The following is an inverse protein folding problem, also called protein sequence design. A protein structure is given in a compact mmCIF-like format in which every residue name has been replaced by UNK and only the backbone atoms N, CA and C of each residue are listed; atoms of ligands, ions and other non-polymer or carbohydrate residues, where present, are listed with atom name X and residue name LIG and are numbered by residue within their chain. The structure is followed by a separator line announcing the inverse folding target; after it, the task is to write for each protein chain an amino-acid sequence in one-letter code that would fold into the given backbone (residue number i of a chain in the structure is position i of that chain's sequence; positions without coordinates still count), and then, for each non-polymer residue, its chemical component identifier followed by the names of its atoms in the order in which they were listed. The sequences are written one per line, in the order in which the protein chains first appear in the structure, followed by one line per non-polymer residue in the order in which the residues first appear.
data_IF_332943630086
#
_entry.id   IF_332943630086
#
_cell.length_a   1.000
_cell.length_b   1.000
_cell.length_c   1.000
_cell.angle_alpha   90.00
_cell.angle_beta   90.00
_cell.angle_gamma   90.00
#
_symmetry.space_group_name_H-M   'P 1'
#
loop_
_entity.id
_entity.type
_entity.pdbx_description
1 polymer ?
#
# COMPACT_ATOMS: atom_id res chain seq x y z
N UNK A 1 43.46 33.08 46.49
CA UNK A 1 41.89 33.31 46.00
C UNK A 1 40.81 32.02 46.67
N UNK A 2 40.45 32.42 47.37
CA UNK A 2 38.57 31.22 47.94
C UNK A 2 39.39 29.59 47.47
N UNK A 3 39.97 29.11 48.51
CA UNK A 3 38.81 28.02 49.46
C UNK A 3 38.03 27.23 48.61
N UNK A 4 38.43 26.05 48.93
CA UNK A 4 37.91 25.51 50.52
C UNK A 4 36.54 24.66 50.90
N UNK A 5 35.90 23.69 51.30
CA UNK A 5 36.60 22.56 51.72
C UNK A 5 35.39 21.31 51.37
N UNK A 6 35.48 19.77 51.54
CA UNK A 6 35.97 18.88 52.37
C UNK A 6 35.09 19.24 54.03
N UNK A 7 34.07 17.85 54.29
CA UNK A 7 34.06 16.57 53.62
C UNK A 7 32.86 15.61 53.82
N UNK A 8 32.11 14.76 53.67
CA UNK A 8 32.45 13.59 54.75
C UNK A 8 31.65 11.95 54.54
N UNK A 9 31.81 11.33 54.71
CA UNK A 9 31.47 9.62 54.46
C UNK A 9 29.85 9.16 54.35
N UNK A 10 29.84 8.02 54.17
CA UNK A 10 28.51 6.80 54.24
C UNK A 10 27.79 7.35 55.09
N UNK A 11 26.02 6.05 55.55
CA UNK A 11 26.39 4.87 54.60
C UNK A 11 24.87 4.33 54.56
N UNK A 12 24.85 3.58 53.49
CA UNK A 12 24.05 2.19 53.33
C UNK A 12 22.81 2.28 53.37
N UNK A 13 21.68 1.63 52.74
CA UNK A 13 20.18 1.34 53.06
C UNK A 13 18.41 1.91 52.76
N UNK A 14 18.06 1.64 51.93
CA UNK A 14 16.70 2.38 52.44
C UNK A 14 15.42 2.87 50.93
N UNK A 15 15.19 2.08 50.13
CA UNK A 15 14.01 2.33 49.34
C UNK A 15 12.96 1.16 49.92
N UNK A 16 11.64 1.33 49.59
CA UNK A 16 11.19 2.16 48.69
C UNK A 16 9.54 2.41 49.59
N UNK A 17 9.04 3.82 48.96
CA UNK A 17 7.39 3.07 48.27
C UNK A 17 6.48 4.54 48.83
N UNK A 18 5.19 4.90 48.02
CA UNK A 18 4.31 5.48 48.09
C UNK A 18 4.03 6.95 48.11
N UNK A 19 3.70 7.62 47.56
CA UNK A 19 2.62 8.55 47.20
C UNK A 19 1.23 8.36 47.62
N UNK A 20 0.69 9.43 48.26
CA UNK A 20 -0.06 9.97 46.90
C UNK A 20 -0.16 11.70 47.17
N UNK A 21 -0.59 12.21 45.60
CA UNK A 21 -0.87 13.77 45.67
C UNK A 21 -2.52 13.92 46.35
N UNK A 22 -2.58 15.12 46.99
CA UNK A 22 -3.65 15.70 46.45
C UNK A 22 -4.13 17.38 46.86
N UNK A 23 -4.17 17.88 45.69
CA UNK A 23 -4.84 19.61 45.58
C UNK A 23 -4.43 20.73 46.95
N UNK A 24 -4.56 21.77 46.74
CA UNK A 24 -4.83 23.28 47.05
C UNK A 24 -4.74 23.78 46.04
N UNK A 25 -5.58 24.41 44.82
CA UNK A 25 -5.43 25.83 44.32
C UNK A 25 -6.84 26.71 44.91
N UNK A 26 -6.72 27.14 45.90
CA UNK A 26 -7.05 28.13 46.59
C UNK A 26 -6.37 29.19 47.08
N UNK A 27 -6.04 30.15 46.27
CA UNK A 27 -5.25 31.75 47.36
C UNK A 27 -4.39 32.27 45.83
N UNK A 28 -4.64 32.59 44.63
CA UNK A 28 -4.10 34.07 43.86
C UNK A 28 -5.71 34.35 42.74
N UNK A 29 -6.42 34.96 43.08
CA UNK A 29 -7.38 35.66 42.07
C UNK A 29 -7.80 37.24 43.06
N UNK A 30 -6.58 37.75 42.33
CA UNK A 30 -7.20 39.65 42.94
C UNK A 30 -5.32 40.08 42.12
N UNK A 31 -5.34 40.25 40.47
CA UNK A 31 -5.43 40.86 39.68
C UNK A 31 -6.76 40.57 38.68
N UNK A 32 -7.00 41.91 38.01
CA UNK A 32 -8.06 41.79 37.32
C UNK A 32 -8.69 43.29 36.61
N UNK A 33 -9.14 43.08 35.35
CA UNK A 33 -9.85 44.13 34.24
C UNK A 33 -8.55 45.01 34.15
N UNK A 34 -7.68 44.19 32.15
CA UNK A 34 -7.76 44.97 31.49
C UNK A 34 -7.76 43.95 30.18
N UNK A 35 -7.66 42.89 30.61
CA UNK A 35 -6.83 41.61 29.16
C UNK A 35 -8.61 41.17 28.98
N UNK A 36 -9.89 41.50 29.59
CA UNK A 36 -10.79 40.01 29.20
C UNK A 36 -11.26 40.76 27.89
N UNK A 37 -11.37 42.24 27.23
CA UNK A 37 -11.81 42.44 25.76
C UNK A 37 -11.08 41.79 24.84
N UNK A 38 -9.62 41.80 25.05
CA UNK A 38 -8.81 40.99 24.40
C UNK A 38 -8.96 39.09 23.70
N UNK A 39 -9.42 38.78 25.34
CA UNK A 39 -9.55 37.18 25.35
C UNK A 39 -10.64 36.62 24.49
N UNK A 40 -11.77 37.51 24.88
CA UNK A 40 -13.16 37.13 23.90
C UNK A 40 -12.98 37.47 22.35
N UNK A 41 -12.16 38.66 21.81
CA UNK A 41 -11.99 38.82 20.83
C UNK A 41 -10.77 37.69 20.26
N UNK A 42 -9.73 37.58 21.05
CA UNK A 42 -8.90 36.04 20.09
C UNK A 42 -9.74 34.87 20.49
N UNK A 43 -10.62 34.51 21.25
CA UNK A 43 -11.51 33.15 21.58
C UNK A 43 -12.36 33.16 19.82
N UNK A 44 -13.07 34.30 19.73
CA UNK A 44 -13.97 34.38 18.99
C UNK A 44 -13.18 34.29 17.38
N UNK A 45 -11.98 34.58 17.16
CA UNK A 45 -10.79 34.53 16.25
C UNK A 45 -10.47 33.37 16.17
N UNK A 46 -9.86 32.67 17.03
CA UNK A 46 -9.66 31.26 17.22
C UNK A 46 -10.55 30.03 16.49
N UNK A 47 -11.37 30.61 16.83
CA UNK A 47 -13.24 29.27 16.42
C UNK A 47 -13.37 29.84 15.28
N UNK A 48 -13.66 31.14 14.84
CA UNK A 48 -13.51 30.97 13.41
C UNK A 48 -12.13 31.16 12.45
N UNK A 49 -10.92 30.87 12.92
CA UNK A 49 -9.89 30.07 12.42
C UNK A 49 -10.11 28.60 12.37
N UNK A 50 -10.67 27.94 13.39
CA UNK A 50 -10.38 26.29 13.74
C UNK A 50 -11.79 26.17 12.18
N UNK A 51 -13.15 27.00 12.48
CA UNK A 51 -14.13 26.43 11.48
C UNK A 51 -13.71 26.99 10.20
N UNK A 52 -12.81 27.99 10.15
CA UNK A 52 -12.36 27.63 8.02
C UNK A 52 -10.95 26.88 8.22
N UNK A 53 -10.34 26.30 8.95
CA UNK A 53 -9.31 25.07 8.48
C UNK A 53 -10.24 23.51 8.78
N UNK A 54 -11.30 23.72 9.37
CA UNK A 54 -12.40 22.50 9.18
C UNK A 54 -12.66 22.91 7.79
N UNK A 55 -13.17 23.38 7.24
CA UNK A 55 -13.71 24.04 5.86
C UNK A 55 -13.02 23.68 4.67
N UNK A 56 -11.57 24.55 5.09
CA UNK A 56 -10.45 24.40 4.06
C UNK A 56 -9.85 22.77 4.10
N UNK A 57 -9.90 21.54 5.31
CA UNK A 57 -9.57 20.08 5.47
C UNK A 57 -10.89 19.54 4.74
N UNK A 58 -12.12 19.91 4.38
CA UNK A 58 -13.36 19.56 4.10
C UNK A 58 -13.00 19.35 2.17
N UNK A 59 -12.49 20.88 1.65
CA UNK A 59 -12.24 21.60 0.89
C UNK A 59 -11.41 20.47 -0.14
N UNK A 60 -10.23 20.50 1.00
CA UNK A 60 -9.14 19.38 0.28
C UNK A 60 -9.13 18.41 0.30
N UNK A 61 -10.52 17.39 1.06
CA UNK A 61 -11.39 16.03 0.52
C UNK A 61 -12.10 16.40 0.03
N UNK A 62 -12.58 17.22 -0.93
CA UNK A 62 -12.94 17.64 -1.94
C UNK A 62 -11.95 17.87 -2.91
N UNK A 63 -11.19 16.62 -3.91
CA UNK A 63 -10.37 16.71 -4.70
C UNK A 63 -11.17 17.57 -5.90
N UNK A 64 -10.14 18.33 -6.06
CA UNK A 64 -10.10 19.03 -7.51
C UNK A 64 -11.31 18.37 -9.30
N UNK A 65 -12.01 18.85 -9.24
CA UNK A 65 -12.20 17.97 -10.84
C UNK A 65 -11.61 17.32 -11.64
N UNK A 66 -11.62 16.11 -11.67
CA UNK A 66 -10.99 15.47 -12.46
C UNK A 66 -10.50 16.23 -14.09
N UNK A 67 -9.71 17.01 -14.30
CA UNK A 67 -9.31 16.46 -16.04
C UNK A 67 -9.34 15.50 -16.43
N UNK A 68 -10.35 14.93 -17.18
CA UNK A 68 -10.96 14.00 -17.80
C UNK A 68 -10.12 13.96 -19.16
N UNK A 69 -9.16 14.97 -19.89
CA UNK A 69 -8.44 15.22 -20.94
C UNK A 69 -7.12 14.89 -20.71
N UNK A 70 -6.86 14.52 -19.37
CA UNK A 70 -5.03 14.31 -18.70
C UNK A 70 -5.44 12.77 -18.75
N UNK A 71 -4.22 11.98 -18.48
CA UNK A 71 -4.26 10.26 -18.26
C UNK A 71 -4.62 10.41 -16.98
N UNK A 72 -5.04 9.16 -16.70
CA UNK A 72 -4.99 8.78 -14.73
C UNK A 72 -3.71 8.94 -13.95
N UNK A 73 -2.68 8.11 -14.77
CA UNK A 73 -1.41 8.09 -14.24
C UNK A 73 -0.51 9.34 -14.17
N UNK A 74 -0.85 10.56 -14.71
CA UNK A 74 -0.56 11.94 -14.81
C UNK A 74 -1.64 13.11 -14.14
N UNK A 75 -2.78 12.57 -13.69
CA UNK A 75 -3.58 13.87 -13.04
C UNK A 75 -3.96 12.94 -11.48
N UNK A 76 -3.39 11.64 -11.45
CA UNK A 76 -3.29 10.86 -10.33
C UNK A 76 -1.86 10.82 -9.72
N UNK A 77 -1.27 11.60 -8.78
CA UNK A 77 0.21 11.44 -8.29
C UNK A 77 0.46 9.58 -7.81
N UNK A 78 1.34 9.48 -9.08
CA UNK A 78 1.73 7.88 -8.93
C UNK A 78 2.88 7.84 -6.96
N UNK A 79 2.41 6.71 -6.11
CA UNK A 79 3.27 6.84 -5.31
C UNK A 79 4.48 6.52 -5.28
N UNK A 80 5.62 6.51 -4.48
CA UNK A 80 7.11 6.37 -3.88
C UNK A 80 7.25 5.21 -4.14
N UNK A 81 6.24 4.32 -3.86
CA UNK A 81 5.93 2.97 -3.58
C UNK A 81 6.37 2.25 -4.59
N UNK A 82 5.94 2.27 -6.13
CA UNK A 82 5.84 1.64 -7.34
C UNK A 82 7.39 1.88 -8.02
N UNK A 83 8.00 2.70 -7.16
CA UNK A 83 9.54 2.67 -7.53
C UNK A 83 10.62 2.41 -6.72
N UNK A 84 10.40 2.93 -5.21
CA UNK A 84 11.21 2.65 -4.12
C UNK A 84 10.42 1.77 -2.94
N UNK A 85 10.73 0.56 -2.51
CA UNK A 85 10.43 -0.01 -1.39
C UNK A 85 11.80 0.34 -0.08
N UNK A 86 10.52 1.16 0.98
CA UNK A 86 11.11 1.64 1.75
C UNK A 86 12.07 0.81 2.70
N UNK A 87 12.81 0.70 3.48
CA UNK A 87 13.87 0.24 4.82
C UNK A 87 13.04 0.75 5.66
N UNK A 88 12.35 1.73 5.96
CA UNK A 88 12.27 2.46 7.45
C UNK A 88 10.61 2.90 7.59
N UNK A 89 10.07 2.16 8.79
CA UNK A 89 8.66 2.65 8.86
C UNK A 89 7.42 3.64 9.13
N UNK A 90 8.99 4.51 9.00
CA UNK A 90 8.24 5.75 8.92
C UNK A 90 7.63 6.43 7.23
N UNK A 91 8.94 5.79 6.53
CA UNK A 91 8.79 6.12 5.42
C UNK A 91 7.93 5.25 4.89
N UNK A 92 7.59 3.91 5.20
CA UNK A 92 6.59 3.26 4.86
C UNK A 92 4.94 3.68 4.86
N UNK A 93 4.98 4.53 6.56
CA UNK A 93 3.45 5.35 6.50
C UNK A 93 3.59 6.03 5.84
N UNK A 94 4.40 7.11 5.42
CA UNK A 94 4.64 7.89 4.28
C UNK A 94 3.65 7.55 2.55
N UNK A 95 4.01 6.64 2.34
CA UNK A 95 4.14 5.78 1.42
C UNK A 95 2.92 4.69 1.05
N UNK A 96 2.47 4.31 2.33
CA UNK A 96 0.96 4.30 2.31
C UNK A 96 -0.50 5.10 2.56
N UNK A 97 -0.03 6.31 3.01
CA UNK A 97 -0.85 7.43 2.96
C UNK A 97 -0.84 8.07 1.35
N UNK A 98 0.65 8.22 0.69
CA UNK A 98 0.63 8.27 -0.95
C UNK A 98 -0.65 7.47 -1.45
N UNK A 99 -0.02 6.01 -1.44
CA UNK A 99 -0.93 4.58 -2.19
C UNK A 99 -2.36 4.92 -1.90
N UNK A 100 -2.77 5.45 -0.56
CA UNK A 100 -4.06 5.18 -0.59
C UNK A 100 -4.77 6.32 -0.78
N UNK A 101 -4.51 7.69 -1.09
CA UNK A 101 -4.40 8.88 -1.78
C UNK A 101 -4.82 8.18 -3.33
N UNK A 102 -3.44 8.10 -3.86
CA UNK A 102 -3.53 7.44 -5.17
C UNK A 102 -5.07 6.54 -5.57
N UNK A 103 -4.84 5.49 -5.16
CA UNK A 103 -6.04 4.44 -5.28
C UNK A 103 -7.74 5.10 -5.34
N UNK A 104 -7.76 6.30 -4.38
CA UNK A 104 -9.13 6.91 -4.12
C UNK A 104 -9.15 8.24 -5.52
N UNK A 105 -8.26 8.92 -6.42
CA UNK A 105 -7.96 9.51 -7.20
C UNK A 105 -8.36 8.55 -8.79
N UNK A 106 -7.50 7.44 -8.51
CA UNK A 106 -8.15 6.78 -9.52
C UNK A 106 -9.49 6.37 -9.85
N UNK A 107 -9.78 5.62 -8.62
CA UNK A 107 -11.33 5.67 -8.25
C UNK A 107 -12.02 6.53 -9.29
N UNK A 108 -12.10 7.66 -8.61
CA UNK A 108 -12.81 9.21 -8.62
C UNK A 108 -12.26 9.72 -10.03
N UNK A 109 -11.57 8.87 -11.00
CA UNK A 109 -11.31 9.71 -11.89
C UNK A 109 -12.39 8.59 -12.86
N UNK A 110 -11.81 7.74 -12.77
CA UNK A 110 -13.26 6.29 -13.39
C UNK A 110 -14.74 6.93 -13.19
N UNK A 111 -15.48 6.96 -11.61
CA UNK A 111 -16.52 7.83 -11.59
C UNK A 111 -16.73 9.00 -12.73
N UNK A 112 -16.27 9.71 -12.24
CA UNK A 112 -16.14 11.58 -13.18
C UNK A 112 -16.33 11.04 -14.53
N UNK A 113 -15.09 10.36 -15.02
CA UNK A 113 -14.44 9.90 -16.07
C UNK A 113 -14.37 9.07 -17.60
N UNK A 114 -14.52 7.94 -16.63
CA UNK A 114 -14.83 6.67 -17.46
C UNK A 114 -15.38 5.64 -18.45
N UNK A 115 -16.74 7.15 -18.99
CA UNK A 115 -17.37 6.75 -20.38
C UNK A 115 -16.84 6.91 -21.35
N UNK A 116 -15.73 6.19 -21.57
CA UNK A 116 -15.58 5.40 -23.08
C UNK A 116 -13.81 6.00 -23.38
N UNK A 117 -12.95 6.09 -21.93
CA UNK A 117 -11.36 6.41 -21.98
C UNK A 117 -10.69 5.36 -22.01
N UNK A 118 -10.58 5.02 -20.69
CA UNK A 118 -9.88 4.17 -19.54
C UNK A 118 -10.80 3.17 -18.81
N UNK A 119 -10.61 1.86 -18.63
CA UNK A 119 -11.37 1.57 -17.38
C UNK A 119 -10.18 1.08 -16.87
N UNK A 120 -10.11 1.67 -15.32
CA UNK A 120 -8.85 1.02 -14.64
C UNK A 120 -9.37 -0.50 -13.76
N UNK A 121 -10.50 -0.11 -12.95
CA UNK A 121 -11.19 -1.04 -12.45
C UNK A 121 -12.41 -1.36 -13.08
N UNK A 122 -12.43 -2.81 -14.25
CA UNK A 122 -13.15 -3.22 -15.09
C UNK A 122 -14.09 -4.74 -14.85
N UNK A 123 -13.08 -4.91 -13.31
CA UNK A 123 -14.07 -6.12 -12.67
C UNK A 123 -14.84 -5.80 -11.47
N UNK A 124 -15.82 -6.45 -11.12
CA UNK A 124 -16.56 -5.82 -9.86
C UNK A 124 -15.93 -6.46 -9.02
N UNK A 125 -16.01 -5.11 -7.81
CA UNK A 125 -15.34 -5.55 -6.61
C UNK A 125 -13.49 -4.93 -6.67
N UNK A 126 -13.07 -5.29 -7.34
CA UNK A 126 -11.70 -5.11 -7.95
C UNK A 126 -10.95 -3.87 -7.35
N UNK A 127 -11.93 -2.71 -7.54
CA UNK A 127 -11.03 -1.03 -6.75
C UNK A 127 -11.39 -1.90 -4.98
N UNK A 128 -12.35 -2.22 -4.55
CA UNK A 128 -12.64 -2.31 -2.93
C UNK A 128 -11.51 -3.31 -2.64
N UNK A 129 -11.28 -4.69 -2.95
CA UNK A 129 -10.34 -5.14 -2.57
C UNK A 129 -9.24 -5.01 -2.38
N UNK A 130 -8.89 -4.49 -3.98
CA UNK A 130 -7.22 -3.90 -4.17
C UNK A 130 -7.80 -2.69 -2.71
N UNK A 131 -8.32 -1.81 -2.44
CA UNK A 131 -7.89 -0.98 -1.72
C UNK A 131 -8.36 -1.27 -0.11
N UNK A 132 -9.02 -2.44 -0.15
CA UNK A 132 -9.26 -2.57 1.77
C UNK A 132 -7.34 -3.93 2.00
N UNK A 133 -7.17 -4.45 0.90
CA UNK A 133 -5.74 -4.93 1.24
C UNK A 133 -4.80 -4.20 1.35
N UNK A 134 -4.47 -3.24 0.91
CA UNK A 134 -3.39 -2.10 0.95
C UNK A 134 -3.78 -1.17 2.13
N UNK A 135 -5.32 -1.19 2.62
CA UNK A 135 -5.78 -1.03 4.10
C UNK A 135 -5.48 -1.61 5.14
N UNK A 136 -5.52 -2.83 5.11
CA UNK A 136 -4.71 -3.75 5.82
C UNK A 136 -3.51 -3.49 6.01
N UNK A 137 -2.43 -3.81 5.13
CA UNK A 137 -1.48 -3.52 4.90
C UNK A 137 -0.72 -2.31 5.81
N UNK A 138 -1.20 -1.43 5.93
CA UNK A 138 -0.98 0.14 5.65
C UNK A 138 -1.67 0.64 7.43
N UNK A 139 -2.47 -0.22 8.06
CA UNK A 139 -3.12 -0.18 9.33
C UNK A 139 -2.35 -0.52 10.12
N UNK A 140 -1.67 -0.04 11.60
CA UNK A 140 -1.39 -0.29 12.71
C UNK A 140 -1.42 -1.29 13.34
N UNK A 141 -0.88 -2.48 13.28
CA UNK A 141 -1.19 -3.99 13.72
C UNK A 141 -1.67 -5.06 13.21
N UNK A 142 -2.66 -4.27 12.01
CA UNK A 142 -2.92 -5.86 11.44
C UNK A 142 -1.63 -6.75 10.85
N UNK A 143 -1.86 -8.44 11.06
CA UNK A 143 -1.09 -9.33 10.64
C UNK A 143 -0.03 -8.73 9.20
N UNK A 144 -1.08 -8.26 8.09
CA UNK A 144 -0.54 -8.02 6.92
C UNK A 144 0.86 -6.31 7.21
N UNK A 145 -0.03 -6.08 8.07
CA UNK A 145 1.02 -4.77 8.37
C UNK A 145 2.25 -4.89 9.23
N UNK A 146 2.24 -5.76 10.31
CA UNK A 146 3.43 -6.62 10.63
C UNK A 146 3.99 -7.26 10.60
N UNK A 147 3.63 -8.08 9.50
CA UNK A 147 4.69 -8.88 8.57
C UNK A 147 5.63 -7.89 7.36
N UNK A 148 5.11 -7.15 7.24
CA UNK A 148 5.41 -5.92 5.98
C UNK A 148 6.41 -5.40 6.61
N UNK A 149 5.89 -4.39 8.28
CA UNK A 149 6.56 -3.63 8.70
C UNK A 149 8.13 -4.41 9.17
N UNK A 150 8.09 -5.70 9.63
CA UNK A 150 9.60 -6.13 10.30
C UNK A 150 9.98 -6.85 9.00
N UNK A 151 9.54 -7.12 7.98
CA UNK A 151 10.37 -7.48 6.67
C UNK A 151 10.74 -6.45 5.78
N UNK A 152 10.85 -5.34 5.89
CA UNK A 152 10.40 -4.15 4.56
C UNK A 152 12.24 -4.14 3.96
N UNK A 153 13.30 -4.08 5.29
CA UNK A 153 14.17 -4.41 4.56
C UNK A 153 14.52 -5.16 3.57
N UNK A 154 14.27 -6.91 4.29
CA UNK A 154 14.21 -8.22 3.51
C UNK A 154 13.45 -7.90 1.77
N UNK A 155 12.12 -7.19 1.69
CA UNK A 155 11.71 -7.08 1.01
C UNK A 155 12.39 -5.60 -0.48
N UNK A 156 12.82 -4.83 -0.13
CA UNK A 156 13.70 -3.98 -0.01
C UNK A 156 15.22 -5.08 -1.08
N UNK A 157 16.11 -5.81 -0.50
CA UNK A 157 16.86 -6.33 -0.36
C UNK A 157 16.61 -7.24 -1.34
N UNK A 158 15.13 -7.96 -1.64
CA UNK A 158 14.74 -8.79 -2.58
C UNK A 158 14.54 -8.12 -4.23
N UNK A 159 13.25 -7.61 -3.89
CA UNK A 159 12.75 -6.39 -5.20
C UNK A 159 13.75 -5.66 -5.76
N UNK A 160 15.31 -5.38 -4.56
CA UNK A 160 16.54 -4.23 -5.45
C UNK A 160 17.30 -5.07 -5.72
N UNK A 161 16.65 -6.65 -6.88
CA UNK A 161 17.86 -7.62 -6.85
C UNK A 161 17.47 -8.33 -7.62
N UNK A 162 15.58 -8.52 -8.19
CA UNK A 162 15.07 -9.36 -8.92
C UNK A 162 14.60 -8.54 -10.32
N UNK A 163 14.69 -9.70 -11.29
CA UNK A 163 14.47 -9.03 -12.70
C UNK A 163 12.87 -9.28 -12.69
N UNK A 164 11.83 -9.71 -11.98
CA UNK A 164 10.71 -10.12 -12.58
C UNK A 164 9.70 -10.02 -13.81
N UNK A 165 9.78 -8.64 -13.93
CA UNK A 165 9.17 -8.01 -14.96
C UNK A 165 10.16 -8.65 -16.01
N UNK A 166 11.19 -8.07 -16.30
CA UNK A 166 12.22 -8.29 -17.57
C UNK A 166 12.07 -9.78 -18.04
N UNK A 167 12.25 -10.29 -16.99
CA UNK A 167 11.87 -12.15 -16.84
C UNK A 167 10.60 -12.48 -17.52
N UNK A 168 9.29 -11.67 -17.46
CA UNK A 168 8.14 -11.98 -17.84
C UNK A 168 8.03 -11.74 -19.28
N UNK A 169 8.99 -10.22 -19.48
CA UNK A 169 8.67 -9.33 -20.87
C UNK A 169 9.52 -10.84 -21.84
N UNK A 170 10.32 -11.10 -21.14
CA UNK A 170 11.78 -11.84 -22.38
C UNK A 170 10.76 -13.21 -21.89
N UNK A 171 9.85 -13.56 -21.60
CA UNK A 171 9.31 -15.09 -21.51
C UNK A 171 8.31 -14.92 -23.03
N UNK A 172 7.39 -13.76 -22.38
CA UNK A 172 6.08 -13.43 -23.88
C UNK A 172 6.62 -13.16 -24.72
N UNK A 173 7.85 -12.61 -25.13
CA UNK A 173 8.28 -11.57 -26.48
C UNK A 173 8.42 -12.64 -27.49
N UNK A 174 8.61 -14.20 -27.27
CA UNK A 174 8.92 -15.17 -28.04
C UNK A 174 7.78 -16.13 -28.77
N UNK A 175 6.29 -15.75 -27.77
CA UNK A 175 4.75 -15.56 -28.24
C UNK A 175 4.27 -14.43 -29.20
N UNK A 176 4.72 -13.56 -28.00
CA UNK A 176 4.07 -12.24 -29.16
C UNK A 176 4.85 -11.94 -30.73
N UNK A 177 6.14 -12.67 -31.21
CA UNK A 177 6.78 -12.15 -32.21
C UNK A 177 6.09 -13.50 -33.03
N UNK A 178 5.69 -15.03 -32.92
CA UNK A 178 5.52 -15.84 -33.56
C UNK A 178 3.78 -15.37 -33.68
N UNK A 179 3.15 -14.46 -33.05
CA UNK A 179 1.41 -13.62 -33.81
C UNK A 179 1.54 -12.54 -34.22
N UNK A 180 3.12 -12.02 -34.47
CA UNK A 180 3.16 -10.98 -35.41
C UNK A 180 3.41 -11.77 -36.77
N UNK A 181 3.87 -13.06 -37.04
CA UNK A 181 3.90 -13.54 -38.08
C UNK A 181 2.95 -14.36 -38.51
N UNK A 182 2.29 -15.41 -37.76
CA UNK A 182 1.55 -16.20 -38.23
C UNK A 182 -0.32 -15.43 -38.28
N UNK A 183 -0.88 -14.30 -39.36
CA UNK A 183 -1.97 -13.88 -39.65
C UNK A 183 -3.22 -15.26 -39.98
N UNK A 184 -3.08 -16.21 -39.44
CA UNK A 184 -4.02 -17.08 -39.82
C UNK A 184 -4.05 -17.78 -38.33
N UNK A 185 -3.46 -17.82 -37.31
CA UNK A 185 -3.37 -18.32 -36.27
C UNK A 185 -4.54 -18.00 -35.56
N UNK A 186 -5.82 -18.07 -35.23
CA UNK A 186 -6.65 -17.17 -33.81
C UNK A 186 -6.28 -17.75 -32.49
N UNK A 187 -5.12 -16.76 -31.92
CA UNK A 187 -4.37 -17.14 -30.54
C UNK A 187 -5.44 -17.04 -29.41
N UNK A 188 -5.76 -18.32 -29.07
CA UNK A 188 -6.44 -18.02 -27.57
C UNK A 188 -5.97 -17.84 -26.25
N UNK A 189 -4.57 -18.02 -26.48
CA UNK A 189 -3.85 -17.47 -25.08
C UNK A 189 -3.96 -15.65 -24.54
N UNK A 190 -4.39 -15.27 -23.93
CA UNK A 190 -3.67 -13.87 -23.28
C UNK A 190 -2.46 -14.04 -22.90
N UNK A 191 -1.41 -13.01 -23.57
CA UNK A 191 0.01 -12.69 -23.36
C UNK A 191 -0.24 -11.91 -22.24
N UNK A 192 -0.74 -11.21 -21.95
CA UNK A 192 -0.88 -9.90 -20.46
C UNK A 192 -1.10 -10.85 -19.32
N UNK A 193 -2.43 -12.07 -18.92
CA UNK A 193 -2.59 -12.85 -18.41
C UNK A 193 -1.54 -13.70 -17.64
N UNK A 194 -0.57 -14.44 -19.34
CA UNK A 194 0.75 -14.80 -18.75
C UNK A 194 1.85 -14.42 -18.02
N UNK A 195 1.94 -13.19 -18.79
CA UNK A 195 2.72 -12.15 -18.19
C UNK A 195 2.75 -11.66 -16.63
N UNK A 196 1.36 -11.28 -15.89
CA UNK A 196 1.09 -11.23 -15.00
C UNK A 196 1.47 -12.30 -14.07
N UNK A 197 1.05 -13.73 -14.56
CA UNK A 197 1.12 -14.77 -13.67
C UNK A 197 2.92 -14.96 -13.87
N UNK A 198 3.32 -15.23 -14.70
CA UNK A 198 4.96 -15.27 -14.53
C UNK A 198 5.56 -14.10 -13.39
N UNK A 199 5.03 -12.85 -13.87
CA UNK A 199 5.76 -11.87 -12.35
C UNK A 199 5.22 -12.07 -11.31
N UNK A 200 4.73 -12.44 -11.01
CA UNK A 200 3.64 -12.58 -9.12
C UNK A 200 4.22 -14.15 -9.14
N UNK A 201 4.49 -15.09 -9.79
CA UNK A 201 4.97 -16.76 -9.25
C UNK A 201 6.42 -16.49 -9.35
N UNK A 202 6.98 -15.35 -10.14
CA UNK A 202 8.83 -15.04 -9.72
C UNK A 202 8.54 -13.89 -8.47
N UNK A 203 8.06 -13.37 -8.42
CA UNK A 203 7.71 -12.66 -7.02
C UNK A 203 8.09 -12.95 -6.09
N UNK A 204 6.99 -14.43 -6.19
CA UNK A 204 6.81 -15.36 -4.78
C UNK A 204 7.63 -15.88 -4.44
N UNK A 205 8.09 -17.04 -5.65
CA UNK A 205 9.66 -17.65 -5.61
C UNK A 205 10.56 -16.70 -4.61
N UNK A 206 11.06 -15.40 -5.20
CA UNK A 206 12.08 -14.39 -4.76
C UNK A 206 11.66 -14.14 -3.03
N UNK A 207 10.67 -13.66 -2.66
CA UNK A 207 9.95 -13.58 -1.55
C UNK A 207 10.23 -15.24 -0.28
N UNK A 208 9.22 -16.05 -1.40
CA UNK A 208 10.14 -17.25 0.02
C UNK A 208 11.34 -17.80 -0.30
N UNK A 209 12.06 -17.36 -1.25
CA UNK A 209 13.80 -17.89 -0.73
C UNK A 209 14.56 -16.80 0.26
N UNK A 210 14.68 -15.23 0.03
CA UNK A 210 14.80 -14.30 0.80
C UNK A 210 14.54 -14.06 2.23
N UNK A 211 12.94 -14.08 2.20
CA UNK A 211 12.47 -13.36 2.98
C UNK A 211 11.66 -14.84 3.96
N UNK A 212 11.90 -15.84 3.42
CA UNK A 212 11.29 -17.20 4.01
C UNK A 212 9.64 -17.24 4.40
N UNK A 213 9.43 -18.42 4.25
CA UNK A 213 8.12 -19.18 4.63
C UNK A 213 6.79 -17.86 4.71
N UNK A 214 6.79 -17.29 5.79
CA UNK A 214 6.06 -16.23 6.53
C UNK A 214 5.63 -15.64 5.75
N UNK A 215 6.81 -15.02 5.11
CA UNK A 215 6.75 -13.37 4.27
C UNK A 215 5.86 -14.05 2.83
N UNK A 216 6.45 -14.99 2.96
CA UNK A 216 5.81 -15.64 1.46
C UNK A 216 4.22 -15.74 1.65
N UNK A 217 3.90 -16.65 2.68
CA UNK A 217 2.23 -16.84 2.65
C UNK A 217 1.57 -15.43 2.74
N UNK A 218 2.29 -14.64 3.61
CA UNK A 218 1.72 -13.07 3.48
C UNK A 218 1.21 -12.18 2.01
N UNK A 219 2.77 -12.74 1.38
CA UNK A 219 2.91 -11.96 -0.03
C UNK A 219 1.66 -12.51 -0.99
N UNK A 220 1.57 -14.11 -0.85
CA UNK A 220 0.74 -14.97 -1.48
C UNK A 220 -1.24 -14.51 -0.97
N UNK A 221 -1.45 -14.30 0.00
CA UNK A 221 -2.50 -13.43 0.37
C UNK A 221 -2.85 -12.12 0.01
N UNK A 222 -1.72 -10.91 0.06
CA UNK A 222 -1.69 -9.81 -0.39
C UNK A 222 -2.13 -10.27 -1.69
N UNK A 223 -1.11 -10.74 -2.86
CA UNK A 223 -1.94 -10.97 -4.09
C UNK A 223 -3.50 -11.36 -4.62
N UNK A 224 -3.25 -12.42 -3.65
CA UNK A 224 -4.77 -12.60 -4.03
C UNK A 224 -6.20 -11.43 -3.93
N UNK A 225 -5.96 -11.32 -1.99
CA UNK A 225 -7.07 -10.58 -1.46
C UNK A 225 -7.02 -8.72 -2.53
N UNK A 226 -5.71 -8.37 -2.83
CA UNK A 226 -5.51 -7.64 -3.68
C UNK A 226 -6.26 -7.39 -5.07
N UNK A 227 -6.78 -8.64 -5.25
CA UNK A 227 -6.97 -9.24 -6.74
C UNK A 227 -5.77 -8.42 -8.00
N UNK A 228 -4.83 -8.56 -7.22
CA UNK A 228 -3.90 -7.81 -8.27
C UNK A 228 -3.75 -8.42 -9.73
N UNK A 229 -3.71 -10.06 -9.79
CA UNK A 229 -3.81 -10.88 -10.88
C UNK A 229 -4.99 -10.74 -11.69
N UNK A 230 -6.31 -10.61 -11.37
CA UNK A 230 -7.85 -10.19 -11.84
C UNK A 230 -7.91 -8.63 -12.60
N UNK A 231 -6.82 -8.04 -12.20
CA UNK A 231 -6.51 -6.47 -13.28
C UNK A 231 -5.70 -6.88 -14.04
N UNK A 232 -4.68 -7.80 -14.83
CA UNK A 232 -4.18 -7.97 -15.96
C UNK A 232 -4.82 -8.93 -16.51
N UNK A 233 -5.23 -10.02 -15.52
CA UNK A 233 -5.59 -11.71 -16.25
C UNK A 233 -7.08 -11.56 -15.87
N UNK A 234 -7.80 -11.46 -16.84
CA UNK A 234 -9.89 -11.99 -16.43
C UNK A 234 -9.84 -13.28 -16.62
N UNK A 235 -10.81 -14.16 -15.99
CA UNK A 235 -11.27 -15.28 -15.76
C UNK A 235 -11.41 -15.62 -17.13
N UNK A 236 -11.83 -15.15 -18.20
CA UNK A 236 -11.87 -15.75 -19.64
C UNK A 236 -10.33 -16.23 -20.18
N UNK A 237 -9.42 -14.74 -19.79
CA UNK A 237 -8.24 -15.08 -19.90
C UNK A 237 -7.13 -15.78 -19.41
N UNK A 238 -7.79 -15.94 -17.76
CA UNK A 238 -7.17 -17.34 -17.02
C UNK A 238 -7.74 -18.51 -17.39
N UNK A 239 -8.66 -18.99 -18.00
CA UNK A 239 -9.12 -20.38 -18.57
C UNK A 239 -8.29 -20.76 -19.89
N UNK A 240 -8.45 -19.28 -21.18
CA UNK A 240 -7.28 -19.74 -22.27
C UNK A 240 -6.00 -20.17 -21.95
N UNK A 241 -5.44 -19.29 -20.35
CA UNK A 241 -4.08 -19.88 -20.06
C UNK A 241 -3.88 -21.06 -19.78
N UNK A 242 -4.81 -21.87 -18.91
CA UNK A 242 -4.59 -22.57 -18.57
C UNK A 242 -5.30 -23.90 -19.28
N UNK A 243 -5.92 -23.80 -20.25
CA UNK A 243 -6.37 -24.60 -21.97
C UNK A 243 -5.27 -24.82 -22.57
N UNK A 244 -3.92 -23.75 -22.34
CA UNK A 244 -2.99 -23.85 -22.90
C UNK A 244 -1.89 -24.34 -22.69
N UNK A 245 -1.72 -24.61 -21.52
CA UNK A 245 -0.51 -24.61 -20.28
C UNK A 245 0.74 -25.81 -20.78
N UNK A 246 -0.16 -27.31 -21.08
CA UNK A 246 0.62 -27.98 -22.22
C UNK A 246 1.68 -27.51 -23.17
N UNK A 247 0.90 -26.78 -23.88
CA UNK A 247 1.95 -26.67 -25.12
C UNK A 247 2.48 -25.04 -24.91
N UNK A 248 2.79 -24.94 -23.32
CA UNK A 248 3.93 -23.78 -23.09
C UNK A 248 4.90 -24.32 -22.87
N UNK A 249 6.02 -23.75 -23.46
CA UNK A 249 7.57 -24.31 -23.20
C UNK A 249 7.69 -24.00 -21.55
N UNK A 250 7.32 -24.91 -20.62
CA UNK A 250 7.68 -24.17 -19.01
C UNK A 250 7.81 -25.75 -18.61
N UNK A 251 9.00 -25.80 -17.54
CA UNK A 251 9.00 -26.33 -16.64
C UNK A 251 7.57 -27.06 -16.12
N UNK A 252 7.79 -28.51 -15.54
CA UNK A 252 6.16 -28.98 -14.81
C UNK A 252 6.65 -27.95 -13.53
N UNK A 253 6.95 -27.85 -12.39
CA UNK A 253 7.16 -27.02 -11.77
C UNK A 253 6.80 -25.41 -11.49
N UNK A 254 6.90 -25.00 -13.28
CA UNK A 254 6.60 -23.48 -13.53
C UNK A 254 4.71 -23.77 -13.76
N UNK A 255 4.74 -24.49 -14.65
CA UNK A 255 3.08 -25.17 -15.31
C UNK A 255 2.32 -25.34 -13.27
N UNK A 256 2.86 -26.20 -12.57
CA UNK A 256 2.10 -26.27 -11.33
C UNK A 256 2.02 -25.39 -10.69
N UNK A 257 2.41 -24.33 -10.39
CA UNK A 257 2.64 -23.01 -10.30
C UNK A 257 1.33 -21.83 -10.60
N UNK A 258 1.63 -21.67 -11.64
CA UNK A 258 1.02 -21.25 -12.54
C UNK A 258 -0.67 -21.38 -13.02
N UNK A 259 -0.70 -23.00 -12.87
CA UNK A 259 -1.97 -23.31 -12.49
C UNK A 259 -2.79 -23.57 -11.28
N UNK A 260 -2.13 -23.56 -10.16
CA UNK A 260 -2.21 -23.00 -8.88
C UNK A 260 -2.82 -21.48 -8.62
N UNK A 261 -1.92 -20.84 -9.49
CA UNK A 261 -2.61 -18.88 -9.41
C UNK A 261 -3.63 -18.76 -10.35
N UNK A 262 -4.02 -19.66 -11.50
CA UNK A 262 -4.51 -19.27 -12.15
C UNK A 262 -6.11 -20.07 -12.04
N UNK A 263 -5.95 -20.91 -11.24
CA UNK A 263 -7.44 -22.20 -10.41
C UNK A 263 -7.45 -20.77 -9.78
N UNK A 264 -7.12 -20.30 -8.65
CA UNK A 264 -7.83 -19.72 -7.51
C UNK A 264 -8.77 -18.29 -8.06
N UNK A 265 -8.41 -17.60 -9.64
CA UNK A 265 -9.18 -16.92 -9.67
C UNK A 265 -10.18 -17.42 -10.57
N UNK A 266 -10.35 -19.13 -10.65
CA UNK A 266 -11.80 -19.32 -11.41
C UNK A 266 -12.72 -19.45 -10.10
N UNK A 267 -11.92 -20.16 -8.56
CA UNK A 267 -12.61 -20.30 -7.67
C UNK A 267 -13.31 -19.23 -6.96
N UNK A 268 -12.65 -18.50 -6.91
CA UNK A 268 -13.20 -16.97 -6.36
C UNK A 268 -14.51 -16.60 -7.03
N UNK A 269 -14.86 -16.29 -8.37
CA UNK A 269 -15.76 -15.96 -9.23
C UNK A 269 -17.06 -17.42 -9.25
N UNK A 270 -16.75 -18.39 -8.29
CA UNK A 270 -18.13 -19.16 -8.44
C UNK A 270 -18.58 -19.63 -7.04
N UNK A 271 -18.57 -18.29 -6.50
CA UNK A 271 -19.08 -17.87 -5.19
C UNK A 271 -20.25 -17.10 -4.72
#
# INVERSE_FOLDING_TARGET
MKQAEILYLESQYGNPGLEPFAISLRDKVIIAKDEGQKFENFDKAFKMILRAFSVLLIAKVTLGKSDCEINPFENCKIPKIFNEIPTEVSDFKEFCAETKSYYRCTRQYQDECGTGRITLYDSPGLFEATYDTISDVCEDGTLLNLVVTENLKCFNDTFGKTNCLEEAEDFVTPLIERLREDKNHENTVSISCLEEIHSSDCVLRAVFENCGKIVGEATYEIILRSKTIEYSCKVAEAQSVLDAMENLDLSEDKKQSFTALLEKLLEEKSN
#
